data_IF_608115736020
#
_entry.id   IF_608115736020
#
_cell.length_a   1.000
_cell.length_b   1.000
_cell.length_c   1.000
_cell.angle_alpha   90.00
_cell.angle_beta   90.00
_cell.angle_gamma   90.00
#
_symmetry.space_group_name_H-M   'P 1'
#
loop_
_entity.id
_entity.type
_entity.pdbx_description
1 polymer ?
#
# COMPACT_ATOMS: atom_id res chain seq x y z
N UNK A 1 -12.18 5.43 -12.16
CA UNK A 1 -11.50 4.73 -12.75
C UNK A 1 -12.00 3.22 -13.00
N UNK A 2 -11.78 2.44 -14.23
CA UNK A 2 -12.24 1.03 -14.47
C UNK A 2 -11.64 0.17 -13.10
N UNK A 3 -12.16 -1.05 -12.24
CA UNK A 3 -11.09 -1.71 -11.19
C UNK A 3 -10.50 -2.66 -12.58
N UNK A 4 -11.07 -3.08 -14.04
CA UNK A 4 -10.63 -3.91 -14.22
C UNK A 4 -8.88 -3.60 -15.19
N UNK A 5 -9.37 -2.13 -15.71
CA UNK A 5 -7.83 -1.48 -15.71
C UNK A 5 -6.88 -1.60 -14.73
N UNK A 6 -7.55 -1.06 -13.44
CA UNK A 6 -6.66 -1.22 -12.54
C UNK A 6 -5.98 -2.87 -11.99
N UNK A 7 -6.94 -4.17 -12.13
CA UNK A 7 -5.90 -4.97 -12.07
C UNK A 7 -5.09 -5.07 -12.81
N UNK A 8 -5.25 -5.16 -14.47
CA UNK A 8 -4.25 -4.94 -15.43
C UNK A 8 -2.64 -4.32 -14.55
N UNK A 9 -3.07 -3.24 -14.67
CA UNK A 9 -1.98 -1.91 -14.54
C UNK A 9 -1.14 -2.89 -12.97
N UNK A 10 -1.90 -3.30 -11.77
CA UNK A 10 -1.31 -4.02 -10.97
C UNK A 10 -0.60 -5.57 -10.94
N UNK A 11 -1.01 -6.21 -12.02
CA UNK A 11 -0.33 -7.21 -12.47
C UNK A 11 0.72 -7.43 -13.41
N UNK A 12 1.00 -6.08 -13.66
CA UNK A 12 2.18 -5.55 -14.81
C UNK A 12 2.74 -5.13 -14.13
N UNK A 13 2.78 -4.82 -12.31
CA UNK A 13 3.85 -4.03 -11.80
C UNK A 13 4.93 -5.23 -11.28
N UNK A 14 5.87 -4.92 -11.26
CA UNK A 14 7.09 -6.07 -10.79
C UNK A 14 7.40 -5.86 -9.08
N UNK A 15 6.40 -4.83 -8.39
CA UNK A 15 6.14 -4.70 -7.25
C UNK A 15 5.44 -4.94 -6.65
N UNK A 16 4.25 -5.15 -6.95
CA UNK A 16 2.72 -5.22 -6.51
C UNK A 16 2.64 -7.04 -5.78
N UNK A 17 3.27 -7.79 -5.92
CA UNK A 17 3.62 -9.55 -5.58
C UNK A 17 2.50 -9.54 -4.00
N UNK A 18 2.81 -8.53 -3.18
CA UNK A 18 2.09 -8.31 -2.30
C UNK A 18 0.74 -7.51 -1.76
N UNK A 19 0.33 -6.98 -3.00
CA UNK A 19 -0.82 -6.00 -3.04
C UNK A 19 -1.70 -7.24 -2.99
N UNK A 20 -2.80 -7.61 -2.21
CA UNK A 20 -3.66 -8.38 -1.93
C UNK A 20 -4.70 -8.06 -3.22
N UNK A 21 -5.79 -8.97 -3.09
CA UNK A 21 -7.05 -8.37 -3.57
C UNK A 21 -7.42 -6.52 -3.86
N UNK A 22 -7.69 -6.36 -5.62
CA UNK A 22 -7.80 -5.17 -5.02
C UNK A 22 -8.80 -4.76 -4.56
N UNK A 23 -8.98 -3.82 -3.73
CA UNK A 23 -10.00 -3.61 -2.88
C UNK A 23 -11.26 -2.91 -3.84
N UNK A 24 -12.82 -3.58 -4.36
CA UNK A 24 -13.64 -2.86 -5.00
C UNK A 24 -14.31 -1.58 -4.59
N UNK A 25 -13.87 -1.63 -3.07
CA UNK A 25 -14.79 -0.24 -2.59
C UNK A 25 -14.35 0.63 -2.42
N UNK A 26 -12.94 0.88 -2.54
CA UNK A 26 -11.87 1.76 -2.67
C UNK A 26 -11.66 2.73 -4.01
N UNK A 27 -11.79 3.91 -3.69
CA UNK A 27 -11.67 4.93 -5.05
C UNK A 27 -10.55 4.60 -5.84
N UNK A 28 -10.53 4.19 -6.95
CA UNK A 28 -8.65 4.07 -7.66
C UNK A 28 -8.47 4.64 -8.53
N UNK A 29 -7.26 5.44 -8.44
CA UNK A 29 -6.34 6.58 -9.18
C UNK A 29 -5.24 5.50 -9.86
N UNK A 30 -4.68 6.18 -10.99
CA UNK A 30 -3.41 5.45 -11.90
C UNK A 30 -2.74 7.13 -12.45
N UNK A 31 -1.97 6.17 -12.47
CA UNK A 31 -1.04 7.66 -13.11
C UNK A 31 0.45 6.58 -14.08
N UNK A 32 0.85 7.95 -14.78
CA UNK A 32 2.03 7.34 -15.72
C UNK A 32 1.83 6.21 -16.54
N UNK A 33 0.96 6.54 -17.38
CA UNK A 33 0.84 5.41 -18.40
C UNK A 33 0.32 4.12 -17.86
N UNK A 34 -0.40 4.04 -16.43
CA UNK A 34 -0.74 2.78 -15.57
C UNK A 34 0.54 2.01 -15.12
N UNK A 35 1.42 2.79 -14.53
CA UNK A 35 2.52 2.15 -13.64
C UNK A 35 2.25 2.53 -12.83
N UNK A 36 2.14 3.28 -11.90
CA UNK A 36 2.03 3.73 -10.33
C UNK A 36 0.40 4.09 -9.98
N UNK A 37 -0.22 3.92 -9.28
CA UNK A 37 -1.68 3.70 -8.45
C UNK A 37 -1.58 3.54 -7.26
N UNK A 38 -2.56 3.50 -6.63
CA UNK A 38 -2.98 3.50 -5.54
C UNK A 38 -5.00 3.54 -5.61
N UNK A 39 -5.42 3.02 -4.12
CA UNK A 39 -6.65 3.16 -3.49
C UNK A 39 -7.16 3.93 -2.33
N UNK A 40 -8.13 4.49 -2.47
CA UNK A 40 -8.60 5.13 -1.22
C UNK A 40 -10.28 4.49 -0.85
N UNK A 41 -10.11 4.18 0.21
CA UNK A 41 -11.65 3.66 0.56
C UNK A 41 -12.38 4.82 1.29
N UNK A 42 -13.33 4.24 1.55
CA UNK A 42 -14.49 5.98 2.40
C UNK A 42 -14.11 5.65 3.62
N UNK A 43 -13.16 5.17 4.58
CA UNK A 43 -13.04 5.36 5.71
C UNK A 43 -11.45 5.88 5.61
N UNK A 44 -10.96 6.35 4.24
CA UNK A 44 -9.58 7.04 4.13
C UNK A 44 -8.59 5.79 4.17
N UNK A 45 -8.92 5.17 3.80
CA UNK A 45 -7.85 3.75 4.29
C UNK A 45 -6.91 3.69 3.04
N UNK A 46 -5.33 3.71 2.65
CA UNK A 46 -4.55 3.73 1.37
C UNK A 46 -4.72 2.53 1.14
N UNK A 47 -4.60 1.87 0.25
CA UNK A 47 -5.13 0.52 0.03
C UNK A 47 -4.53 0.05 -1.45
N UNK A 48 -4.05 -0.74 -2.14
CA UNK A 48 -3.21 -1.30 -3.24
C UNK A 48 -2.09 -0.71 -3.79
N UNK A 49 -1.69 0.46 -2.75
CA UNK A 49 -0.77 1.18 -3.51
C UNK A 49 0.50 0.30 -4.49
N UNK A 50 0.93 1.24 -5.49
CA UNK A 50 1.82 0.02 -6.27
C UNK A 50 2.86 1.16 -7.22
N UNK A 51 4.24 0.80 -7.52
CA UNK A 51 5.01 1.73 -8.04
C UNK A 51 6.12 1.34 -8.51
N UNK A 52 6.68 1.92 -9.57
CA UNK A 52 8.02 1.35 -10.13
C UNK A 52 9.29 1.90 -8.85
N UNK A 53 10.39 1.01 -8.34
CA UNK A 53 11.07 1.41 -7.71
C UNK A 53 12.11 2.89 -7.78
N UNK A 54 11.74 3.31 -7.06
CA UNK A 54 12.29 4.66 -6.71
C UNK A 54 11.07 5.90 -6.78
N UNK A 55 9.84 5.67 -7.28
CA UNK A 55 8.82 6.32 -7.82
C UNK A 55 7.64 6.54 -7.00
N UNK A 56 7.95 5.79 -5.90
CA UNK A 56 6.54 5.65 -4.92
C UNK A 56 6.25 7.18 -4.37
N UNK A 57 7.31 7.72 -4.28
CA UNK A 57 6.94 9.35 -3.27
C UNK A 57 5.89 10.40 -3.51
N UNK A 58 5.88 10.25 -5.43
CA UNK A 58 4.77 11.27 -6.07
C UNK A 58 3.08 10.43 -5.56
N UNK A 59 2.99 9.49 -6.20
CA UNK A 59 1.76 8.59 -5.86
C UNK A 59 1.16 8.67 -3.98
N UNK A 60 2.36 8.45 -3.47
CA UNK A 60 1.96 8.66 -2.51
C UNK A 60 1.66 10.03 -1.71
N UNK A 61 2.14 11.17 -2.25
CA UNK A 61 1.94 12.31 -1.77
C UNK A 61 0.47 13.02 -2.61
N UNK A 62 0.39 12.39 -3.63
CA UNK A 62 -0.95 12.33 -3.90
C UNK A 62 -1.99 11.81 -3.20
N UNK A 63 -1.80 10.52 -3.01
CA UNK A 63 -2.54 10.11 -1.94
C UNK A 63 -2.77 10.57 -0.80
N UNK A 64 -2.08 11.56 -0.17
CA UNK A 64 -2.44 12.35 1.13
C UNK A 64 -3.57 12.89 0.56
N UNK A 65 -2.77 13.93 -0.74
CA UNK A 65 -4.15 14.57 -1.28
C UNK A 65 -5.32 14.60 -1.13
N UNK A 66 -5.18 13.58 -2.21
CA UNK A 66 -6.87 13.07 -2.05
C UNK A 66 -7.43 12.31 -0.90
N UNK A 67 -7.28 12.60 0.32
CA UNK A 67 -7.84 12.18 1.67
C UNK A 67 -7.19 10.94 2.50
N UNK A 68 -6.19 9.71 1.54
CA UNK A 68 -5.43 9.01 2.80
C UNK A 68 -5.22 9.75 4.24
N UNK A 69 -5.95 8.53 4.95
CA UNK A 69 -5.38 8.92 6.29
C UNK A 69 -5.14 7.93 7.50
N UNK A 70 -4.74 6.61 6.82
CA UNK A 70 -4.46 5.40 7.27
C UNK A 70 -3.96 4.52 6.70
N UNK A 71 -3.25 3.35 6.92
CA UNK A 71 -3.12 2.27 6.23
C UNK A 71 -2.48 1.07 6.99
N UNK A 72 -2.41 0.00 6.51
CA UNK A 72 -1.41 -1.27 7.22
C UNK A 72 -0.31 -1.28 5.93
N UNK A 73 1.19 -1.71 6.59
CA UNK A 73 2.32 -2.08 5.71
C UNK A 73 2.96 -3.08 6.36
N UNK A 74 3.86 -3.76 5.98
CA UNK A 74 4.93 -4.62 6.77
C UNK A 74 6.23 -3.38 7.28
N UNK A 75 6.30 -4.02 8.11
CA UNK A 75 7.34 -3.36 9.10
C UNK A 75 8.71 -3.20 8.15
N UNK A 76 9.15 -2.23 8.59
CA UNK A 76 10.80 -2.01 7.78
C UNK A 76 11.26 -1.21 6.82
N UNK A 77 11.06 -1.44 5.41
CA UNK A 77 11.08 -0.17 4.35
C UNK A 77 9.79 0.72 4.49
N UNK A 78 8.92 0.09 4.41
CA UNK A 78 7.53 0.41 4.25
C UNK A 78 6.95 1.63 5.09
N UNK A 79 7.17 1.15 6.61
CA UNK A 79 7.39 2.15 7.76
C UNK A 79 7.55 3.23 7.56
N UNK A 80 9.36 3.10 7.57
CA UNK A 80 10.24 4.64 7.24
C UNK A 80 9.62 5.49 5.70
N UNK A 81 9.01 4.45 4.96
CA UNK A 81 8.91 5.38 3.60
C UNK A 81 7.62 6.04 3.91
N UNK A 82 6.53 5.60 4.77
CA UNK A 82 5.02 6.16 4.87
C UNK A 82 5.20 7.30 5.94
N UNK A 83 6.41 7.24 6.75
CA UNK A 83 6.74 8.38 7.62
C UNK A 83 7.09 9.50 7.07
N UNK A 84 7.90 9.37 6.35
CA UNK A 84 8.67 10.50 5.15
C UNK A 84 7.39 11.91 4.90
N UNK A 85 5.68 11.23 4.79
CA UNK A 85 4.66 12.30 4.72
C UNK A 85 4.04 12.75 5.94
N UNK A 86 4.43 11.87 7.08
CA UNK A 86 3.64 12.24 8.51
C UNK A 86 2.87 11.40 8.48
N UNK A 87 2.56 9.99 8.29
CA UNK A 87 2.17 8.45 8.82
C UNK A 87 3.16 8.78 10.02
N UNK A 88 2.54 7.59 11.16
CA UNK A 88 2.74 7.44 12.31
C UNK A 88 2.24 6.34 12.91
N UNK A 89 3.15 5.24 12.95
CA UNK A 89 2.54 3.93 13.71
C UNK A 89 1.70 4.09 15.21
N UNK A 90 0.71 3.48 14.97
CA UNK A 90 -0.53 3.47 16.35
C UNK A 90 -0.72 2.20 16.48
N UNK A 91 -0.52 1.13 16.39
CA UNK A 91 -0.90 -0.29 16.30
C UNK A 91 -0.17 -1.36 15.49
N UNK A 92 0.31 -2.23 16.12
CA UNK A 92 0.86 -3.59 15.32
C UNK A 92 0.57 -4.68 15.90
N UNK A 93 0.20 -5.67 14.68
CA UNK A 93 0.26 -7.04 15.01
C UNK A 93 1.66 -8.30 14.51
N UNK A 94 1.93 -8.68 14.81
CA UNK A 94 3.02 -9.96 15.23
C UNK A 94 2.86 -10.59 14.11
N UNK A 95 3.50 -10.92 12.91
CA UNK A 95 3.74 -11.83 11.79
C UNK A 95 3.35 -13.12 12.10
N UNK A 96 2.24 -13.52 11.89
CA UNK A 96 1.30 -15.08 11.96
C UNK A 96 1.66 -15.92 10.52
N UNK A 97 2.80 -16.64 10.74
CA UNK A 97 3.19 -17.68 9.89
C UNK A 97 1.96 -18.41 9.04
N UNK A 98 0.76 -18.60 9.83
CA UNK A 98 -0.52 -19.20 9.38
C UNK A 98 -1.56 -18.57 8.65
N UNK A 99 -1.18 -16.97 8.48
CA UNK A 99 -1.86 -16.21 7.85
C UNK A 99 -0.87 -15.73 6.40
N UNK A 100 0.51 -16.47 6.70
CA UNK A 100 0.99 -15.35 5.02
C UNK A 100 1.07 -16.18 4.13
N UNK A 101 0.64 -14.93 2.91
CA UNK A 101 0.43 -15.28 1.78
C UNK A 101 0.96 -16.47 0.51
N UNK A 102 0.14 -17.10 0.16
CA UNK A 102 0.74 -18.11 -0.93
C UNK A 102 2.17 -17.58 -1.39
N UNK A 103 2.87 -18.23 -1.66
CA UNK A 103 4.15 -17.74 -2.03
C UNK A 103 5.03 -17.00 -1.25
N UNK A 104 4.69 -16.92 0.52
CA UNK A 104 5.90 -16.26 0.83
C UNK A 104 7.57 -16.71 0.47
N UNK A 105 8.01 -15.67 0.62
CA UNK A 105 9.24 -15.79 0.52
C UNK A 105 10.29 -15.19 1.88
N UNK A 106 10.20 -16.41 2.81
CA UNK A 106 10.63 -16.29 3.98
C UNK A 106 12.18 -15.73 4.05
N UNK A 107 13.06 -16.13 3.16
CA UNK A 107 14.70 -15.63 3.03
C UNK A 107 14.35 -14.56 2.71
N UNK A 108 13.69 -13.79 1.77
CA UNK A 108 13.60 -12.58 0.86
C UNK A 108 13.20 -11.56 2.18
N UNK A 109 11.97 -11.63 2.52
CA UNK A 109 10.66 -10.96 3.12
C UNK A 109 11.07 -11.34 5.03
N UNK A 110 11.36 -12.28 5.30
CA UNK A 110 11.27 -12.51 6.75
C UNK A 110 9.81 -12.53 7.26
N UNK A 111 9.46 -12.61 8.50
CA UNK A 111 8.60 -12.62 9.54
C UNK A 111 8.28 -11.18 9.51
N UNK A 112 8.00 -10.07 8.88
CA UNK A 112 7.56 -8.86 9.47
C UNK A 112 6.46 -8.51 10.13
N UNK A 113 6.51 -7.85 11.05
CA UNK A 113 5.06 -7.70 12.04
C UNK A 113 4.23 -6.40 11.14
N UNK A 114 3.01 -6.71 11.12
CA UNK A 114 2.30 -5.79 10.30
C UNK A 114 2.15 -4.66 11.33
N UNK A 115 2.34 -3.40 10.52
CA UNK A 115 2.15 -2.01 11.31
C UNK A 115 0.92 -0.97 10.67
N UNK A 116 0.12 -0.88 11.76
CA UNK A 116 -0.89 -0.10 11.29
C UNK A 116 -0.32 1.66 11.89
N UNK A 117 -0.78 2.17 10.76
CA UNK A 117 -0.09 3.88 10.59
C UNK A 117 -1.28 4.75 10.12
N UNK A 118 -1.09 5.76 10.66
CA UNK A 118 -2.53 7.05 10.86
C UNK A 118 -1.57 8.39 10.76
N UNK A 119 -2.43 9.26 9.77
CA UNK A 119 -2.01 11.14 10.13
C UNK A 119 -2.59 11.38 11.45
N UNK A 120 -2.11 12.30 12.40
CA UNK A 120 -2.40 13.30 12.85
C UNK A 120 -3.85 13.73 12.28
N UNK A 121 -4.84 13.96 12.74
CA UNK A 121 -5.62 14.79 12.15
C UNK A 121 -4.90 16.37 12.95
N UNK A 122 -4.91 17.31 12.14
CA UNK A 122 -4.74 18.93 12.71
C UNK A 122 -6.38 19.22 12.98
#
# INVERSE_FOLDING_TARGET
>A
MDIQRYKTAVAKSKHSTHIGEVREDAKLYLFNDDTQGFGITEDSELVNMFSNKGRGIIPLLMAVEHGARHLNCFDGFLTKFYSQVGFKEYDRVVFDIALAPDGWDYNLYGTPDVVYMRMEVA
#
